data_IF_949803206567
#
_entry.id   IF_949803206567
#
_cell.length_a   1.000
_cell.length_b   1.000
_cell.length_c   1.000
_cell.angle_alpha   90.00
_cell.angle_beta   90.00
_cell.angle_gamma   90.00
#
_symmetry.space_group_name_H-M   'P 1'
#
loop_
_entity.id
_entity.type
_entity.pdbx_description
1 polymer ?
#
# COMPACT_ATOMS: atom_id res chain seq x y z
N UNK A 1 21.60 -4.26 31.27
CA UNK A 1 20.70 -6.19 30.71
C UNK A 1 19.95 -5.78 30.29
N UNK A 2 19.40 -5.88 29.19
CA UNK A 2 18.32 -5.86 28.33
C UNK A 2 18.29 -7.41 27.22
N UNK A 3 17.45 -8.40 27.33
CA UNK A 3 17.49 -9.89 26.71
C UNK A 3 16.93 -9.44 25.40
N UNK A 4 17.76 -10.34 24.85
CA UNK A 4 17.51 -11.07 23.54
C UNK A 4 16.17 -11.34 23.26
N UNK A 5 15.34 -11.32 22.22
CA UNK A 5 14.29 -12.70 21.48
C UNK A 5 14.74 -12.26 20.53
N UNK A 6 15.37 -13.65 20.27
CA UNK A 6 15.69 -14.39 19.00
C UNK A 6 14.74 -15.37 18.24
N UNK A 7 13.68 -15.21 17.32
CA UNK A 7 12.40 -15.90 17.02
C UNK A 7 13.15 -17.17 15.81
N UNK A 8 12.88 -17.92 16.34
CA UNK A 8 13.13 -19.78 15.85
C UNK A 8 12.17 -19.75 15.00
N UNK A 9 12.64 -19.85 13.72
CA UNK A 9 10.76 -20.44 13.17
C UNK A 9 11.45 -21.82 13.30
N UNK A 10 10.77 -22.55 13.31
CA UNK A 10 10.75 -24.61 13.26
C UNK A 10 9.83 -24.90 12.03
N UNK A 11 9.98 -24.85 10.98
CA UNK A 11 9.54 -25.67 10.27
C UNK A 11 9.11 -27.60 10.32
N UNK A 12 7.52 -27.74 11.10
CA UNK A 12 8.09 -28.96 10.54
C UNK A 12 6.83 -30.02 9.77
N UNK A 13 7.48 -30.52 8.96
CA UNK A 13 6.91 -31.51 7.54
C UNK A 13 6.41 -32.61 8.68
N UNK A 14 5.04 -32.57 7.97
CA UNK A 14 4.06 -33.57 8.29
C UNK A 14 4.32 -34.51 6.81
N UNK A 15 4.51 -35.62 7.73
CA UNK A 15 3.93 -37.26 6.43
C UNK A 15 2.61 -37.70 5.98
N UNK A 16 2.09 -37.59 4.60
CA UNK A 16 1.21 -37.92 4.12
C UNK A 16 1.15 -39.84 4.10
N UNK A 17 0.71 -40.30 4.91
CA UNK A 17 0.46 -41.66 4.89
C UNK A 17 -0.56 -42.08 4.18
N UNK A 18 -0.79 -43.05 3.10
CA UNK A 18 -2.21 -43.61 2.46
C UNK A 18 -2.74 -44.34 2.93
N UNK A 19 -4.14 -43.87 2.35
CA UNK A 19 -5.31 -44.96 2.19
C UNK A 19 -5.43 -45.66 1.25
N UNK A 20 -5.24 -46.56 0.87
CA UNK A 20 -6.10 -47.45 -0.12
C UNK A 20 -7.15 -48.09 -0.34
N UNK A 21 -7.67 -47.56 -1.45
CA UNK A 21 -9.32 -48.02 -1.14
C UNK A 21 -9.68 -48.43 -2.95
N UNK A 22 -10.36 -50.04 -2.47
CA UNK A 22 -10.59 -50.32 -4.05
C UNK A 22 -12.37 -50.31 -4.02
N UNK A 23 -12.79 -50.29 -4.98
CA UNK A 23 -14.20 -50.62 -5.40
C UNK A 23 -15.34 -49.96 -5.60
N UNK A 24 -15.58 -49.38 -6.18
CA UNK A 24 -16.85 -49.82 -7.14
C UNK A 24 -17.06 -48.88 -7.90
N UNK A 25 -17.47 -49.39 -9.39
CA UNK A 25 -17.98 -49.48 -11.08
C UNK A 25 -19.73 -49.27 -10.39
N UNK A 26 -19.75 -47.43 -10.72
CA UNK A 26 -21.01 -47.26 -11.49
C UNK A 26 -21.04 -45.54 -11.99
N UNK A 27 -21.62 -45.38 -13.16
CA UNK A 27 -21.75 -44.07 -13.79
C UNK A 27 -21.09 -43.31 -14.88
N UNK A 28 -21.14 -44.51 -15.62
CA UNK A 28 -20.96 -43.59 -17.26
C UNK A 28 -22.14 -42.87 -17.25
N UNK A 29 -21.92 -41.48 -17.29
CA UNK A 29 -23.39 -40.39 -17.34
C UNK A 29 -22.28 -38.91 -17.03
N UNK A 30 -21.40 -38.57 -17.06
CA UNK A 30 -20.78 -37.22 -16.64
C UNK A 30 -19.69 -36.68 -18.03
N UNK A 31 -20.05 -37.50 -19.09
CA UNK A 31 -19.17 -36.95 -20.69
C UNK A 31 -19.96 -35.76 -21.25
N UNK A 32 -20.12 -34.51 -20.34
CA UNK A 32 -20.89 -34.04 -21.10
C UNK A 32 -20.77 -32.53 -20.63
N UNK A 33 -19.61 -32.04 -20.19
CA UNK A 33 -19.56 -30.73 -19.95
C UNK A 33 -18.07 -30.39 -20.37
N UNK A 34 -17.82 -30.17 -21.61
CA UNK A 34 -16.36 -29.77 -22.22
C UNK A 34 -16.61 -28.24 -21.40
N UNK A 35 -15.74 -28.31 -20.46
CA UNK A 35 -14.56 -27.03 -20.03
C UNK A 35 -14.72 -26.20 -21.01
N UNK A 36 -15.24 -25.42 -21.06
CA UNK A 36 -15.67 -24.05 -21.71
C UNK A 36 -13.79 -23.34 -21.54
N UNK A 37 -12.68 -24.02 -22.43
CA UNK A 37 -11.24 -23.46 -22.24
C UNK A 37 -11.57 -21.75 -21.99
N UNK A 38 -11.21 -21.13 -20.93
CA UNK A 38 -11.61 -20.21 -20.59
C UNK A 38 -10.01 -19.15 -21.17
N UNK A 39 -9.80 -19.30 -23.08
CA UNK A 39 -8.98 -18.37 -22.96
C UNK A 39 -8.23 -17.54 -21.94
N UNK A 40 -6.83 -17.54 -21.57
CA UNK A 40 -6.42 -16.51 -20.95
C UNK A 40 -5.78 -15.58 -21.96
N UNK A 41 -6.40 -14.53 -21.68
CA UNK A 41 -5.90 -13.62 -22.59
C UNK A 41 -4.60 -13.36 -21.71
N UNK A 42 -3.32 -13.05 -22.47
CA UNK A 42 -2.19 -12.67 -21.67
C UNK A 42 -1.89 -11.17 -22.30
N UNK A 43 -1.35 -10.39 -21.42
CA UNK A 43 -1.18 -9.11 -21.37
C UNK A 43 -0.47 -8.77 -22.80
N UNK A 44 -0.17 -7.79 -23.71
CA UNK A 44 0.73 -7.43 -24.58
C UNK A 44 1.68 -6.55 -23.70
N UNK A 45 2.85 -6.76 -24.97
CA UNK A 45 4.13 -6.08 -24.69
C UNK A 45 3.40 -3.99 -23.90
N UNK A 46 3.06 -3.71 -24.61
CA UNK A 46 2.27 -2.36 -24.11
C UNK A 46 1.35 -2.38 -22.99
N UNK A 47 0.26 -3.31 -22.71
CA UNK A 47 0.15 -3.83 -21.31
C UNK A 47 1.29 -3.83 -20.35
N UNK A 48 1.75 -4.55 -20.74
CA UNK A 48 2.85 -4.64 -19.11
C UNK A 48 3.91 -3.54 -19.40
N UNK A 49 4.26 -2.29 -19.95
CA UNK A 49 4.62 -1.21 -20.27
C UNK A 49 4.23 -0.41 -19.28
N UNK A 50 2.83 -0.39 -19.58
CA UNK A 50 1.60 0.31 -18.78
C UNK A 50 1.51 -0.14 -17.56
N UNK A 51 1.23 -1.00 -16.70
CA UNK A 51 2.02 -2.14 -16.02
C UNK A 51 2.92 -1.39 -14.82
N UNK A 52 3.91 -1.42 -15.61
CA UNK A 52 5.48 -0.89 -15.69
C UNK A 52 5.72 0.02 -14.47
N UNK A 53 5.00 1.39 -15.58
CA UNK A 53 4.87 2.46 -15.65
C UNK A 53 3.91 2.66 -13.97
N UNK A 54 3.01 2.07 -13.80
CA UNK A 54 1.86 2.53 -12.86
C UNK A 54 2.83 1.78 -11.89
N UNK A 55 3.85 0.42 -11.81
CA UNK A 55 4.26 0.30 -10.51
C UNK A 55 4.96 1.44 -10.24
N UNK A 56 6.13 1.85 -11.15
CA UNK A 56 6.94 2.70 -10.87
C UNK A 56 6.43 4.12 -9.97
N UNK A 57 5.48 4.49 -10.81
CA UNK A 57 4.66 5.82 -10.01
C UNK A 57 4.33 5.33 -9.08
N UNK A 58 3.68 4.25 -8.53
CA UNK A 58 3.29 3.99 -7.35
C UNK A 58 4.11 3.66 -5.92
N UNK A 59 5.44 3.62 -6.71
CA UNK A 59 6.54 3.59 -5.68
C UNK A 59 7.27 5.08 -5.10
N UNK A 60 6.68 5.78 -6.42
CA UNK A 60 7.22 7.16 -6.03
C UNK A 60 6.11 7.87 -4.96
N UNK A 61 5.03 7.50 -5.38
CA UNK A 61 3.50 7.98 -5.04
C UNK A 61 4.22 7.40 -3.17
N UNK A 62 4.60 6.68 -3.27
CA UNK A 62 4.37 5.68 -1.26
C UNK A 62 5.60 6.27 -0.97
N UNK A 63 6.59 6.87 -1.46
CA UNK A 63 8.13 7.45 -1.18
C UNK A 63 7.26 9.17 -0.52
N UNK A 64 6.92 9.90 -1.47
CA UNK A 64 6.20 11.35 -1.09
C UNK A 64 5.24 11.26 -0.21
N UNK A 65 4.34 10.12 0.00
CA UNK A 65 3.13 9.97 0.77
C UNK A 65 4.24 9.62 2.45
N UNK A 66 5.47 9.23 2.13
CA UNK A 66 6.43 8.85 3.59
C UNK A 66 6.96 9.88 3.92
N UNK A 67 7.38 11.20 3.05
CA UNK A 67 8.15 12.08 3.28
C UNK A 67 6.77 13.33 3.73
N UNK A 68 6.01 13.19 3.31
CA UNK A 68 5.03 14.23 4.02
C UNK A 68 4.29 14.06 5.51
N UNK A 69 4.32 12.41 5.62
CA UNK A 69 3.84 12.27 7.23
C UNK A 69 5.26 12.32 8.11
N UNK A 70 6.08 12.33 7.22
CA UNK A 70 7.63 12.76 7.96
C UNK A 70 7.82 14.08 8.77
N UNK A 71 7.50 15.17 7.41
CA UNK A 71 7.80 16.21 7.59
C UNK A 71 6.74 16.89 8.34
N UNK A 72 5.12 16.55 8.59
CA UNK A 72 3.92 17.00 9.20
C UNK A 72 4.60 16.49 10.91
N UNK A 73 5.05 15.41 11.07
CA UNK A 73 5.32 14.52 12.00
C UNK A 73 6.68 16.08 12.91
N UNK A 74 7.57 16.27 11.91
CA UNK A 74 8.23 17.05 12.67
C UNK A 74 8.03 18.46 13.05
N UNK A 75 6.88 19.41 12.04
CA UNK A 75 6.40 20.45 12.46
C UNK A 75 5.90 20.07 13.30
N UNK A 76 4.73 19.20 13.58
CA UNK A 76 3.88 18.90 14.62
C UNK A 76 4.91 18.61 16.28
N UNK A 77 5.61 18.20 16.15
CA UNK A 77 6.89 18.69 17.41
C UNK A 77 7.39 19.80 17.36
N UNK A 78 7.64 20.43 16.44
CA UNK A 78 8.68 21.94 16.47
C UNK A 78 6.92 22.93 16.95
N UNK A 79 6.09 22.81 16.74
CA UNK A 79 4.66 23.44 17.11
C UNK A 79 4.57 23.56 18.76
N UNK A 80 4.58 22.09 19.36
CA UNK A 80 5.16 21.56 20.56
C UNK A 80 5.71 22.00 21.72
N UNK A 81 6.96 22.02 21.13
CA UNK A 81 8.08 22.81 21.57
C UNK A 81 8.07 24.61 21.49
N UNK A 82 7.57 25.14 20.44
CA UNK A 82 7.26 26.25 20.73
C UNK A 82 6.39 26.76 21.85
N UNK A 83 4.99 26.14 22.10
CA UNK A 83 3.88 26.14 22.76
C UNK A 83 4.32 25.83 24.27
N UNK A 84 5.48 24.92 24.29
CA UNK A 84 5.55 24.07 26.47
C UNK A 84 6.48 25.54 26.43
N UNK A 85 7.99 26.06 25.13
CA UNK A 85 8.89 27.31 25.70
C UNK A 85 7.95 28.64 25.85
N UNK A 86 6.96 28.90 25.42
CA UNK A 86 6.12 30.31 25.29
C UNK A 86 4.54 30.14 26.03
N UNK A 87 4.76 29.24 26.79
CA UNK A 87 3.78 28.43 27.94
C UNK A 87 4.00 30.05 29.06
N UNK A 88 4.67 30.29 29.40
CA UNK A 88 4.81 31.91 30.22
C UNK A 88 4.16 32.64 30.19
N UNK A 89 3.17 33.56 31.27
CA UNK A 89 2.34 34.52 30.10
C UNK A 89 3.25 35.80 30.85
N UNK A 90 5.03 35.51 31.13
CA UNK A 90 5.24 36.91 31.10
C UNK A 90 6.29 36.72 29.96
N UNK A 91 6.17 35.84 29.29
CA UNK A 91 7.17 36.09 28.03
C UNK A 91 5.85 36.30 26.97
N UNK A 92 6.89 37.13 25.55
CA UNK A 92 6.14 37.70 24.67
C UNK A 92 5.62 36.30 23.00
N UNK A 93 4.14 36.03 23.01
CA UNK A 93 4.01 35.39 22.29
C UNK A 93 4.43 34.88 21.09
N UNK A 94 4.95 33.81 20.76
CA UNK A 94 5.76 33.13 19.42
C UNK A 94 4.96 32.94 18.45
N UNK A 95 3.31 34.22 18.02
CA UNK A 95 2.61 33.67 17.56
C UNK A 95 3.23 33.97 15.85
N UNK A 96 4.22 34.96 15.41
CA UNK A 96 4.96 34.47 14.09
C UNK A 96 5.40 33.30 13.68
N UNK A 97 5.99 32.32 14.54
CA UNK A 97 6.38 30.88 14.62
C UNK A 97 5.22 29.98 14.54
N UNK A 98 4.37 29.92 15.05
CA UNK A 98 3.06 29.51 15.03
C UNK A 98 2.52 29.43 13.69
N UNK A 99 2.54 30.90 13.24
CA UNK A 99 1.86 31.12 11.53
C UNK A 99 2.88 30.65 10.66
N UNK A 100 3.92 30.51 10.63
CA UNK A 100 4.90 29.93 10.17
C UNK A 100 4.93 28.47 9.61
N UNK A 101 4.85 27.71 11.17
CA UNK A 101 4.43 26.52 11.15
C UNK A 101 2.67 26.27 10.51
N UNK A 102 2.09 27.15 10.99
CA UNK A 102 0.91 27.05 10.13
C UNK A 102 1.09 26.95 8.56
N UNK A 103 1.63 27.56 7.92
CA UNK A 103 1.61 27.78 6.67
C UNK A 103 2.50 26.80 5.82
N UNK A 104 3.40 26.19 6.67
CA UNK A 104 4.36 24.88 6.21
C UNK A 104 2.95 23.90 6.10
N UNK A 105 2.65 23.54 7.09
CA UNK A 105 1.24 22.88 7.40
C UNK A 105 0.00 22.64 5.98
N UNK A 106 0.03 23.83 5.30
CA UNK A 106 -1.28 23.80 4.21
C UNK A 106 -0.62 23.66 3.74
N UNK A 107 1.08 23.89 2.84
CA UNK A 107 1.75 23.06 1.66
C UNK A 107 1.40 21.30 2.23
N UNK A 108 1.92 21.01 3.06
CA UNK A 108 1.66 19.97 3.13
C UNK A 108 0.55 18.98 3.04
N UNK A 109 -0.55 19.93 3.43
CA UNK A 109 -2.16 19.24 3.24
C UNK A 109 -1.93 19.18 1.71
N UNK A 110 -1.94 20.74 0.83
CA UNK A 110 -1.96 20.47 -0.69
C UNK A 110 -1.38 19.50 -1.47
N UNK A 111 0.41 19.23 -0.95
CA UNK A 111 0.97 17.95 -1.52
C UNK A 111 0.21 16.65 -1.07
N UNK A 112 -0.36 16.69 -0.02
CA UNK A 112 -0.79 14.84 0.12
C UNK A 112 -2.34 15.04 -0.55
N UNK A 113 -2.81 16.33 -0.73
CA UNK A 113 -4.24 16.25 -1.68
C UNK A 113 -4.21 15.43 -3.49
N UNK A 114 -2.59 16.56 -3.62
CA UNK A 114 -2.10 15.73 -4.95
C UNK A 114 -1.56 14.54 -5.08
N UNK A 115 -1.36 13.80 -4.00
CA UNK A 115 -1.21 12.47 -3.96
C UNK A 115 -2.36 11.52 -4.39
N UNK A 116 -3.09 12.08 -3.31
CA UNK A 116 -4.74 11.33 -3.25
C UNK A 116 -5.02 11.23 -4.68
N UNK A 117 -5.11 11.96 -5.58
CA UNK A 117 -5.46 12.39 -7.03
C UNK A 117 -4.72 11.40 -7.88
N UNK A 118 -3.74 12.07 -7.81
CA UNK A 118 -2.74 11.12 -8.41
C UNK A 118 -2.95 9.40 -8.22
N UNK A 119 -3.04 8.69 -6.71
CA UNK A 119 -4.01 7.55 -6.83
C UNK A 119 -5.08 7.59 -7.31
N UNK A 120 -6.21 8.09 -7.50
CA UNK A 120 -7.13 7.97 -8.09
C UNK A 120 -7.18 7.46 -9.74
N UNK A 121 -6.18 8.39 -10.46
CA UNK A 121 -5.86 8.57 -11.60
C UNK A 121 -5.12 7.51 -12.19
N UNK A 122 -4.38 6.94 -11.25
CA UNK A 122 -3.77 5.62 -11.17
C UNK A 122 -4.11 4.29 -11.28
N UNK A 123 -5.48 4.01 -10.13
CA UNK A 123 -6.47 3.11 -9.90
C UNK A 123 -7.03 3.13 -11.32
N UNK A 124 -7.81 4.32 -11.96
CA UNK A 124 -8.33 4.36 -12.96
C UNK A 124 -8.06 3.81 -13.90
N UNK A 125 -6.57 4.12 -14.55
CA UNK A 125 -6.15 3.37 -15.56
C UNK A 125 -5.82 2.09 -15.30
N UNK A 126 -5.22 1.53 -14.21
CA UNK A 126 -5.19 0.59 -13.97
C UNK A 126 -6.44 -0.53 -14.40
N UNK A 127 -7.79 -0.20 -13.73
CA UNK A 127 -8.87 -0.52 -14.20
C UNK A 127 -9.03 -0.74 -15.81
N UNK A 128 -8.26 0.32 -16.61
CA UNK A 128 -8.53 0.44 -18.27
C UNK A 128 -7.73 -0.78 -18.67
N UNK A 129 -6.34 -0.61 -17.94
CA UNK A 129 -5.94 -1.92 -18.50
C UNK A 129 -6.71 -3.54 -18.29
N UNK A 130 -7.27 -3.68 -17.33
CA UNK A 130 -7.58 -4.61 -16.76
C UNK A 130 -8.99 -4.84 -17.70
N UNK A 131 -9.86 -4.35 -18.08
CA UNK A 131 -10.71 -4.10 -19.02
C UNK A 131 -10.72 -4.39 -20.31
N UNK A 132 -9.28 -4.31 -20.56
CA UNK A 132 -9.08 -4.72 -22.32
C UNK A 132 -8.87 -6.10 -22.31
N UNK A 133 -8.56 -6.87 -21.08
CA UNK A 133 -7.67 -8.08 -20.71
C UNK A 133 -8.96 -9.71 -20.50
N UNK A 134 -10.22 -8.41 -20.35
CA UNK A 134 -11.44 -9.12 -19.66
C UNK A 134 -12.47 -9.77 -20.58
#
# INVERSE_FOLDING_TARGET
MLSSITNKLTVTSSTFTGARFMGNARSSALLGKVTEERLILTPGDGDLDDLTYLRVHGINRAERHRRIVENTSQLLNEAQTVLLQFSDPYQPPASNLLWDIQARMEVLVDEFLGVLVEEAEDRAFEEQIWARLS
#
